data_IF_095979844614
#
_entry.id   IF_095979844614
#
_cell.length_a   1.000
_cell.length_b   1.000
_cell.length_c   1.000
_cell.angle_alpha   90.00
_cell.angle_beta   90.00
_cell.angle_gamma   90.00
#
_symmetry.space_group_name_H-M   'P 1'
#
loop_
_entity.id
_entity.type
_entity.pdbx_description
1 polymer ?
#
# COMPACT_ATOMS: atom_id res chain seq x y z
N UNK A 1 -28.52 10.76 0.28
CA UNK A 1 -26.86 12.11 0.16
C UNK A 1 -27.01 11.94 2.53
N UNK A 2 -26.44 11.62 2.84
CA UNK A 2 -25.85 11.24 4.19
C UNK A 2 -25.29 12.45 4.63
N UNK A 3 -26.70 13.54 5.32
CA UNK A 3 -26.31 14.85 6.12
C UNK A 3 -25.83 14.03 7.47
N UNK A 4 -24.55 14.51 7.50
CA UNK A 4 -22.82 14.05 8.71
C UNK A 4 -23.08 15.55 8.93
N UNK A 5 -24.22 15.65 9.29
CA UNK A 5 -23.71 17.24 10.82
C UNK A 5 -22.35 17.00 11.36
N UNK A 6 -21.58 17.64 11.45
CA UNK A 6 -20.57 17.70 11.83
C UNK A 6 -20.74 18.36 13.56
N UNK A 7 -20.56 17.82 14.24
CA UNK A 7 -20.20 17.78 15.71
C UNK A 7 -19.28 18.38 16.20
N UNK A 8 -19.37 20.17 16.30
CA UNK A 8 -17.84 20.67 17.14
C UNK A 8 -17.65 20.66 18.19
N UNK A 9 -16.24 20.44 18.59
CA UNK A 9 -15.30 20.14 20.03
C UNK A 9 -16.48 20.54 20.91
N UNK A 10 -17.13 22.06 21.09
CA UNK A 10 -17.62 22.41 22.26
C UNK A 10 -18.96 21.92 22.64
N UNK A 11 -19.48 21.10 21.19
CA UNK A 11 -21.14 20.09 21.68
C UNK A 11 -20.44 18.75 22.23
N UNK A 12 -18.96 18.31 21.90
CA UNK A 12 -18.56 16.66 22.57
C UNK A 12 -18.46 17.02 23.60
N UNK A 13 -17.78 18.13 24.44
CA UNK A 13 -16.90 18.25 25.34
C UNK A 13 -18.52 18.50 26.78
N UNK A 14 -19.12 18.81 25.59
CA UNK A 14 -20.34 18.67 26.64
C UNK A 14 -20.92 17.98 27.01
N UNK A 15 -21.52 17.10 25.92
CA UNK A 15 -21.70 15.56 26.08
C UNK A 15 -21.08 14.69 26.93
N UNK A 16 -19.57 14.72 26.82
CA UNK A 16 -18.60 13.87 27.44
C UNK A 16 -18.80 14.68 28.91
N UNK A 17 -18.58 15.45 29.65
CA UNK A 17 -19.24 16.54 30.97
C UNK A 17 -20.48 16.00 31.42
N UNK A 18 -21.64 15.64 30.74
CA UNK A 18 -22.89 15.46 31.28
C UNK A 18 -22.56 13.51 31.38
N UNK A 19 -22.07 13.10 30.62
CA UNK A 19 -22.02 11.32 30.74
C UNK A 19 -21.05 11.29 32.29
N UNK A 20 -20.11 12.13 32.28
CA UNK A 20 -19.50 12.52 33.91
C UNK A 20 -19.72 12.51 35.04
N UNK A 21 -21.15 13.51 34.77
CA UNK A 21 -21.84 13.69 35.73
C UNK A 21 -22.93 12.85 36.07
N UNK A 22 -23.33 11.53 35.00
CA UNK A 22 -23.66 10.15 35.47
C UNK A 22 -24.97 10.37 34.55
N UNK A 23 -25.41 11.69 33.66
CA UNK A 23 -26.36 11.73 32.88
C UNK A 23 -26.57 10.30 32.00
N UNK A 24 -27.94 10.11 32.14
CA UNK A 24 -28.44 8.72 30.91
C UNK A 24 -27.89 9.07 29.58
N UNK A 25 -27.44 8.54 28.56
CA UNK A 25 -26.71 8.55 27.12
C UNK A 25 -28.43 8.77 26.36
N UNK A 26 -29.32 8.46 26.72
CA UNK A 26 -30.69 8.69 26.26
C UNK A 26 -31.48 9.94 26.54
N UNK A 27 -31.27 10.45 27.46
CA UNK A 27 -31.37 11.68 27.87
C UNK A 27 -30.71 13.07 26.98
N UNK A 28 -29.15 12.51 27.12
CA UNK A 28 -28.24 13.35 26.27
C UNK A 28 -28.32 13.17 24.67
N UNK A 29 -28.81 12.15 23.97
CA UNK A 29 -29.51 11.93 22.72
C UNK A 29 -30.51 12.81 22.22
N UNK A 30 -31.70 12.73 23.50
CA UNK A 30 -32.97 13.87 23.14
C UNK A 30 -32.14 15.06 23.49
N UNK A 31 -31.43 15.52 23.76
CA UNK A 31 -31.18 17.24 24.24
C UNK A 31 -30.86 17.39 23.12
N UNK A 32 -29.59 16.42 23.01
CA UNK A 32 -28.76 17.05 21.78
C UNK A 32 -29.05 16.76 20.16
N UNK A 33 -30.33 16.32 20.04
CA UNK A 33 -30.91 15.57 18.87
C UNK A 33 -29.79 14.46 18.04
N UNK A 34 -28.89 13.70 18.87
CA UNK A 34 -28.74 13.01 18.43
C UNK A 34 -28.37 11.74 18.59
N UNK A 35 -28.12 10.34 17.84
CA UNK A 35 -28.48 9.15 17.87
C UNK A 35 -27.84 8.30 18.72
N UNK A 36 -28.06 7.50 19.06
CA UNK A 36 -27.19 6.73 19.96
C UNK A 36 -25.73 6.33 20.10
N UNK A 37 -25.58 6.07 18.76
CA UNK A 37 -23.88 5.47 17.88
C UNK A 37 -23.35 6.86 18.38
N UNK A 38 -23.49 8.06 18.01
CA UNK A 38 -22.55 9.26 18.17
C UNK A 38 -22.34 9.53 19.51
N UNK A 39 -23.23 9.30 20.76
CA UNK A 39 -23.06 9.38 22.21
C UNK A 39 -22.14 8.51 22.81
N UNK A 40 -22.62 6.83 22.57
CA UNK A 40 -21.74 6.19 22.90
C UNK A 40 -20.38 6.02 21.97
N UNK A 41 -19.72 6.26 20.78
CA UNK A 41 -18.78 6.11 20.16
C UNK A 41 -17.79 7.24 20.84
N UNK A 42 -18.67 8.66 20.93
CA UNK A 42 -17.87 9.51 21.45
C UNK A 42 -17.37 9.64 23.18
N UNK A 43 -18.13 8.83 23.79
CA UNK A 43 -18.20 8.43 25.28
C UNK A 43 -16.59 6.84 25.28
N UNK A 44 -16.85 6.53 24.21
CA UNK A 44 -15.67 5.18 24.32
C UNK A 44 -14.58 5.72 23.56
N UNK A 45 -14.18 6.58 22.82
CA UNK A 45 -13.45 7.54 22.27
C UNK A 45 -12.57 7.83 23.44
N UNK A 46 -13.31 8.95 24.14
CA UNK A 46 -13.03 9.40 25.45
C UNK A 46 -12.48 8.82 26.85
N UNK A 47 -12.81 7.59 27.12
CA UNK A 47 -12.50 6.60 27.69
C UNK A 47 -11.26 5.91 27.35
N UNK A 48 -11.08 5.65 25.91
CA UNK A 48 -9.50 5.14 25.66
C UNK A 48 -8.45 6.07 25.51
N UNK A 49 -9.03 7.24 25.04
CA UNK A 49 -7.92 8.03 24.58
C UNK A 49 -7.82 9.39 25.41
N UNK A 50 -8.74 9.69 26.14
CA UNK A 50 -8.78 10.68 27.33
C UNK A 50 -8.88 12.19 26.13
N UNK A 51 -9.40 11.82 24.71
CA UNK A 51 -9.22 12.94 23.89
C UNK A 51 -10.55 12.84 23.49
N UNK A 52 -11.36 13.88 23.17
CA UNK A 52 -12.54 13.85 21.69
C UNK A 52 -12.20 14.60 20.69
N UNK A 53 -11.32 14.77 20.89
CA UNK A 53 -10.31 15.30 19.29
C UNK A 53 -10.15 14.22 17.80
N UNK A 54 -10.53 14.97 16.81
CA UNK A 54 -10.64 13.29 15.88
C UNK A 54 -8.89 13.96 15.76
N UNK A 55 -8.51 12.19 15.59
CA UNK A 55 -7.37 12.03 15.10
C UNK A 55 -7.32 12.07 13.31
N UNK A 56 -6.53 12.97 13.11
CA UNK A 56 -6.45 12.36 11.81
C UNK A 56 -6.26 11.24 11.36
N UNK A 57 -6.82 10.35 10.63
CA UNK A 57 -6.85 9.00 10.31
C UNK A 57 -5.59 9.23 9.32
N UNK A 58 -3.99 8.62 10.37
CA UNK A 58 -2.77 8.57 9.36
C UNK A 58 -3.05 7.04 8.49
N UNK A 59 -3.33 7.48 7.44
CA UNK A 59 -3.20 5.98 6.85
C UNK A 59 -1.87 4.94 6.53
N UNK A 60 -1.78 3.97 6.52
CA UNK A 60 -0.50 3.03 6.50
C UNK A 60 0.44 3.74 5.66
N UNK A 61 -0.18 3.93 4.55
CA UNK A 61 0.95 4.42 3.34
C UNK A 61 1.84 5.76 4.42
N UNK A 62 0.97 6.85 4.79
CA UNK A 62 1.80 7.52 5.30
C UNK A 62 2.99 7.05 5.90
N UNK A 63 2.31 6.64 7.36
CA UNK A 63 3.21 5.90 7.94
C UNK A 63 4.71 4.89 7.12
N UNK A 64 4.56 4.56 6.45
CA UNK A 64 5.47 3.70 5.52
C UNK A 64 6.03 4.75 4.65
N UNK A 65 5.66 5.90 4.35
CA UNK A 65 6.60 7.12 3.70
C UNK A 65 7.03 7.80 4.76
N UNK A 66 7.16 8.38 5.76
CA UNK A 66 7.76 8.35 7.36
C UNK A 66 9.19 7.75 7.20
N UNK A 67 9.13 6.25 7.53
CA UNK A 67 10.37 5.45 7.33
C UNK A 67 10.92 5.07 5.67
N UNK A 68 10.58 6.08 4.68
CA UNK A 68 10.88 5.99 3.71
C UNK A 68 10.57 4.69 2.92
N UNK A 69 9.52 4.37 2.71
CA UNK A 69 9.35 2.42 2.29
C UNK A 69 8.06 3.24 1.18
N UNK A 70 8.51 2.76 -0.18
CA UNK A 70 7.05 3.26 -1.06
C UNK A 70 6.80 1.81 -1.99
N UNK A 71 5.60 1.87 -2.25
CA UNK A 71 4.67 0.67 -3.34
C UNK A 71 5.24 0.93 -4.37
N UNK A 72 5.92 -0.03 -4.97
CA UNK A 72 6.61 -0.49 -6.14
C UNK A 72 6.05 -2.13 -6.57
N UNK A 73 6.53 -2.35 -8.18
CA UNK A 73 6.79 -3.02 -8.79
C UNK A 73 7.58 -4.23 -8.66
N UNK A 74 7.76 -5.48 -8.12
CA UNK A 74 8.87 -5.95 -8.03
C UNK A 74 9.54 -6.42 -9.25
N UNK A 75 10.78 -6.09 -8.93
CA UNK A 75 11.10 -6.88 -10.09
C UNK A 75 11.19 -8.52 -10.63
N UNK A 76 10.74 -8.30 -11.39
CA UNK A 76 10.68 -9.72 -12.40
C UNK A 76 11.87 -10.29 -12.93
N UNK A 77 12.45 -11.46 -12.21
CA UNK A 77 13.62 -12.03 -12.77
C UNK A 77 13.59 -13.71 -12.99
N UNK A 78 13.71 -14.36 -14.17
CA UNK A 78 14.10 -15.55 -14.08
C UNK A 78 15.41 -15.80 -13.26
N UNK A 79 15.20 -16.87 -12.04
CA UNK A 79 16.34 -17.78 -11.87
C UNK A 79 17.34 -18.32 -12.84
N UNK A 80 18.32 -17.88 -12.94
CA UNK A 80 19.77 -18.33 -13.55
C UNK A 80 20.57 -19.18 -12.59
N UNK A 81 20.55 -20.07 -13.36
CA UNK A 81 21.85 -21.23 -12.62
C UNK A 81 23.01 -20.45 -12.53
N UNK A 82 24.13 -20.78 -12.10
CA UNK A 82 25.33 -20.80 -11.86
C UNK A 82 26.08 -21.07 -13.33
N UNK A 83 26.06 -21.76 -14.01
CA UNK A 83 26.28 -22.01 -15.44
C UNK A 83 25.76 -21.45 -16.09
N UNK A 84 24.30 -21.04 -16.13
CA UNK A 84 23.55 -20.36 -17.28
C UNK A 84 24.02 -18.92 -17.23
N UNK A 85 24.68 -18.60 -15.89
CA UNK A 85 25.39 -16.84 -15.54
C UNK A 85 26.83 -16.79 -16.45
N UNK A 86 27.06 -17.98 -16.43
CA UNK A 86 28.77 -18.07 -17.31
C UNK A 86 28.57 -18.16 -18.51
N UNK A 87 28.05 -18.83 -19.19
CA UNK A 87 27.56 -19.23 -20.39
C UNK A 87 27.05 -18.22 -20.84
N UNK A 88 26.35 -17.10 -20.33
CA UNK A 88 25.58 -15.73 -21.17
C UNK A 88 26.79 -14.82 -21.26
N UNK A 89 27.59 -14.34 -19.86
CA UNK A 89 28.56 -13.82 -19.93
C UNK A 89 29.22 -14.14 -20.77
N UNK A 90 29.65 -15.06 -20.88
CA UNK A 90 30.75 -15.37 -22.30
C UNK A 90 30.30 -15.50 -23.16
N UNK A 91 29.30 -15.30 -23.83
CA UNK A 91 28.76 -14.98 -25.22
C UNK A 91 28.42 -13.35 -25.36
N UNK A 92 28.36 -13.17 -24.22
CA UNK A 92 28.00 -11.32 -24.72
C UNK A 92 29.48 -10.89 -24.50
N UNK A 93 30.56 -11.58 -24.14
CA UNK A 93 31.72 -11.11 -23.99
C UNK A 93 32.43 -10.81 -25.60
N UNK A 94 32.24 -12.31 -25.99
CA UNK A 94 32.93 -12.96 -27.56
C UNK A 94 31.99 -11.96 -28.41
N UNK A 95 30.69 -11.41 -28.51
CA UNK A 95 30.12 -10.74 -29.08
C UNK A 95 30.06 -9.60 -28.66
N UNK A 96 30.52 -8.72 -28.03
CA UNK A 96 30.47 -7.24 -27.55
C UNK A 96 30.74 -5.82 -28.31
N UNK A 97 31.62 -6.66 -29.25
CA UNK A 97 32.58 -5.81 -30.57
C UNK A 97 32.45 -6.22 -31.87
N UNK A 98 31.35 -7.13 -31.75
CA UNK A 98 30.58 -7.45 -33.19
C UNK A 98 30.09 -6.01 -34.14
N UNK A 99 30.49 -5.65 -35.46
CA UNK A 99 30.14 -5.04 -36.30
C UNK A 99 28.20 -5.03 -36.32
N UNK A 100 27.85 -4.37 -37.07
CA UNK A 100 26.10 -4.60 -37.66
C UNK A 100 26.42 -5.09 -38.84
N UNK A 101 27.25 -5.55 -39.39
CA UNK A 101 27.34 -6.40 -41.04
C UNK A 101 27.11 -7.67 -40.17
N UNK A 102 27.58 -8.00 -39.11
CA UNK A 102 28.02 -9.63 -38.68
C UNK A 102 26.33 -9.64 -37.95
N UNK A 103 26.08 -8.71 -36.90
CA UNK A 103 24.61 -9.12 -36.40
C UNK A 103 23.43 -9.10 -37.72
N UNK A 104 23.67 -8.41 -38.87
CA UNK A 104 23.00 -8.74 -40.03
C UNK A 104 22.57 -9.98 -40.51
N UNK A 105 23.58 -10.82 -40.44
CA UNK A 105 23.40 -12.09 -40.69
C UNK A 105 22.90 -13.56 -39.58
N UNK A 106 22.40 -12.92 -38.65
CA UNK A 106 21.71 -13.52 -38.03
C UNK A 106 20.49 -13.16 -37.73
N UNK A 107 19.88 -14.58 -38.15
CA UNK A 107 18.40 -14.95 -37.87
C UNK A 107 17.72 -15.35 -36.63
N UNK A 108 17.11 -14.23 -36.08
CA UNK A 108 16.08 -14.28 -34.69
C UNK A 108 14.79 -14.95 -34.61
N UNK A 109 15.13 -16.43 -33.89
CA UNK A 109 13.47 -17.27 -34.19
C UNK A 109 12.85 -17.38 -32.67
N UNK A 110 11.94 -17.07 -32.77
CA UNK A 110 11.27 -17.46 -31.11
C UNK A 110 9.84 -17.67 -31.28
N UNK A 111 9.08 -18.20 -29.96
CA UNK A 111 7.60 -18.37 -30.32
C UNK A 111 7.07 -17.85 -29.13
N UNK A 112 6.07 -16.52 -29.74
CA UNK A 112 5.21 -15.72 -28.93
C UNK A 112 3.86 -16.47 -28.38
N UNK A 113 3.31 -16.54 -26.99
CA UNK A 113 1.90 -16.70 -26.50
C UNK A 113 1.15 -15.48 -26.54
N UNK A 114 -0.35 -15.24 -27.19
CA UNK A 114 -0.88 -13.92 -27.36
C UNK A 114 -1.79 -14.95 -26.00
N UNK A 115 -2.51 -13.77 -25.65
CA UNK A 115 -3.33 -14.42 -24.76
C UNK A 115 -4.85 -12.74 -24.88
N UNK A 116 -6.29 -13.07 -25.08
CA UNK A 116 -7.09 -12.28 -25.28
C UNK A 116 -7.52 -11.76 -23.78
N UNK A 117 -7.10 -12.34 -22.73
CA UNK A 117 -7.77 -11.57 -21.35
C UNK A 117 -5.94 -11.72 -20.45
N UNK A 118 -5.48 -10.48 -20.28
CA UNK A 118 -4.79 -10.20 -19.26
C UNK A 118 -5.24 -10.07 -17.97
N UNK A 119 -4.63 -11.23 -17.19
CA UNK A 119 -4.66 -10.83 -15.63
C UNK A 119 -3.45 -10.10 -15.32
N UNK A 120 -4.17 -9.08 -14.86
CA UNK A 120 -3.22 -7.81 -14.65
C UNK A 120 -2.47 -7.73 -13.31
N UNK A 121 -2.70 -8.86 -12.74
CA UNK A 121 -2.25 -8.97 -11.18
C UNK A 121 -1.21 -8.40 -10.46
N UNK A 122 -1.64 -6.94 -10.07
CA UNK A 122 -0.89 -5.76 -10.03
C UNK A 122 -0.44 -5.77 -8.43
N UNK A 123 0.81 -6.41 -7.93
CA UNK A 123 1.30 -6.69 -6.94
C UNK A 123 2.02 -5.95 -6.49
N UNK A 124 1.79 -5.00 -5.57
CA UNK A 124 3.30 -4.21 -5.22
C UNK A 124 3.65 -4.54 -3.66
N UNK A 125 4.71 -4.13 -3.95
CA UNK A 125 5.55 -4.85 -2.31
C UNK A 125 6.21 -2.94 -1.84
N UNK A 126 5.98 -2.96 -0.34
CA UNK A 126 6.56 -1.94 0.01
C UNK A 126 8.26 -1.97 -0.03
N UNK A 127 9.16 -1.11 -0.69
CA UNK A 127 10.33 -1.21 -0.58
C UNK A 127 11.06 0.42 -0.29
N UNK A 128 12.35 0.44 0.07
CA UNK A 128 13.13 1.36 -0.45
C UNK A 128 14.08 1.47 -1.54
N UNK A 129 13.88 2.57 -1.69
CA UNK A 129 14.98 3.16 -2.75
C UNK A 129 16.01 2.80 -2.62
N UNK A 130 16.45 2.17 -4.19
CA UNK A 130 17.42 1.04 -4.59
C UNK A 130 17.80 -0.08 -4.05
N UNK A 131 16.32 -0.65 -3.87
CA UNK A 131 16.92 -1.69 -3.08
C UNK A 131 16.06 -2.94 -3.96
N UNK A 132 15.68 -2.58 -5.32
CA UNK A 132 14.88 -3.29 -6.84
C UNK A 132 15.16 -4.87 -7.06
N UNK A 133 16.45 -4.67 -6.43
CA UNK A 133 17.02 -6.49 -6.79
C UNK A 133 17.68 -7.03 -5.93
N UNK A 134 17.61 -6.87 -4.84
CA UNK A 134 17.73 -7.59 -3.44
C UNK A 134 16.69 -8.90 -3.66
N UNK A 135 17.39 -9.77 -3.35
CA UNK A 135 16.31 -11.28 -2.99
C UNK A 135 15.38 -10.99 -2.17
N UNK A 136 15.27 -10.12 -1.53
CA UNK A 136 13.21 -10.02 -1.02
C UNK A 136 12.93 -9.25 -1.47
N UNK A 137 13.15 -8.75 -3.00
CA UNK A 137 12.15 -7.33 -3.61
C UNK A 137 12.09 -8.04 -4.92
N UNK A 138 12.55 -9.18 -5.08
CA UNK A 138 12.25 -9.91 -6.68
C UNK A 138 11.23 -10.89 -6.53
N UNK A 139 10.56 -10.99 -7.85
CA UNK A 139 9.52 -12.32 -7.83
C UNK A 139 10.33 -13.24 -8.81
N UNK A 140 10.67 -14.17 -8.74
CA UNK A 140 11.31 -14.89 -9.46
C UNK A 140 9.90 -15.85 -10.29
N UNK A 141 10.21 -15.96 -11.18
CA UNK A 141 9.17 -16.89 -12.12
C UNK A 141 9.98 -18.09 -12.71
N UNK A 142 8.95 -19.29 -12.17
CA UNK A 142 9.39 -20.51 -12.57
C UNK A 142 8.70 -20.89 -14.52
N UNK A 143 9.66 -21.48 -15.28
CA UNK A 143 9.69 -21.35 -16.61
C UNK A 143 8.50 -22.40 -16.79
#
# INVERSE_FOLDING_TARGET
>A
MSNHQHLDDGRRWRIVGRQEAGQSQAQICREFDLTPSVTCNLWKQFQDTGSIQRKPGVTVSKRLHETGLFARRPAVCVPLTSTNRRVRLAWCREHRDWSMDKWATVLFTDESRFSLNTDSRRTFIWEEPGTRYLPSNVCEIDH
#
